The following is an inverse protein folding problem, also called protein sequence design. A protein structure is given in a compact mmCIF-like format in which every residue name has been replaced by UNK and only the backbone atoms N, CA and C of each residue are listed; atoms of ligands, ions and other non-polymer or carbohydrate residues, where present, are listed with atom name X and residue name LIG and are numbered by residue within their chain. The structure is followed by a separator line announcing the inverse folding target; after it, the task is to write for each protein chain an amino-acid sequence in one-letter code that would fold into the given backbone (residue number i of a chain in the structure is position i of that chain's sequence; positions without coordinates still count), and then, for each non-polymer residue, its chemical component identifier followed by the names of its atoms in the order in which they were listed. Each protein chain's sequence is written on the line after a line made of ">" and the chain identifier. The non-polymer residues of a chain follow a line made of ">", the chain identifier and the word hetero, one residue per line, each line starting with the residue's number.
data_IF_310031815445
#
_entry.id   IF_310031815445
#
_cell.length_a   1.000
_cell.length_b   1.000
_cell.length_c   1.000
_cell.angle_alpha   90.00
_cell.angle_beta   90.00
_cell.angle_gamma   90.00
#
_symmetry.space_group_name_H-M   'P 1'
#
loop_
_entity.id
_entity.type
_entity.pdbx_description
1 polymer ?
#
# COMPACT_ATOMS: atom_id res chain seq x y z
N UNK A 1 -4.10 11.58 -0.13
CA UNK A 1 -4.08 10.37 0.01
C UNK A 1 -5.13 9.54 -0.87
N UNK A 2 -6.60 9.80 -0.98
CA UNK A 2 -7.80 9.83 -1.02
C UNK A 2 -7.75 8.52 -2.07
N UNK A 3 -6.62 9.01 -3.12
CA UNK A 3 -5.99 8.09 -4.76
C UNK A 3 -5.94 6.48 -3.83
N UNK A 4 -5.34 6.25 -3.32
CA UNK A 4 -5.37 4.88 -2.60
C UNK A 4 -6.48 4.34 -2.26
N UNK A 5 -7.45 5.11 -1.91
CA UNK A 5 -9.12 4.61 -1.40
C UNK A 5 -9.23 4.34 -2.79
N UNK A 6 -9.07 5.26 -4.01
CA UNK A 6 -9.88 5.23 -4.92
C UNK A 6 -9.34 3.70 -5.77
N UNK A 7 -7.80 3.61 -5.46
CA UNK A 7 -7.60 2.45 -6.50
C UNK A 7 -7.78 1.11 -5.84
N UNK A 8 -8.49 1.06 -4.85
CA UNK A 8 -8.99 -0.04 -4.16
C UNK A 8 -9.64 -1.30 -5.19
N UNK A 9 -10.95 -0.39 -6.12
CA UNK A 9 -11.62 -1.15 -6.84
C UNK A 9 -10.67 -1.93 -7.76
N UNK A 10 -9.51 -1.66 -8.17
CA UNK A 10 -8.35 -2.46 -8.94
C UNK A 10 -8.08 -3.43 -8.62
N UNK A 11 -8.69 -4.62 -7.28
CA UNK A 11 -8.39 -5.53 -6.83
C UNK A 11 -9.20 -6.24 -7.46
N UNK A 12 -9.28 -7.77 -7.64
CA UNK A 12 -10.25 -8.51 -8.01
C UNK A 12 -10.77 -9.51 -6.60
N UNK A 13 -10.05 -8.97 -5.76
CA UNK A 13 -9.74 -10.02 -4.60
C UNK A 13 -11.50 -9.71 -3.11
N UNK A 14 -11.69 -10.38 -2.98
CA UNK A 14 -12.78 -9.81 -1.84
C UNK A 14 -12.12 -8.79 -0.47
N UNK A 15 -10.62 -8.74 0.02
CA UNK A 15 -10.18 -8.15 0.36
C UNK A 15 -9.71 -7.26 -0.31
N UNK A 16 -10.03 -5.75 -0.93
CA UNK A 16 -9.02 -5.49 -1.79
C UNK A 16 -8.41 -4.49 -0.90
N UNK A 17 -6.92 -4.64 -1.16
CA UNK A 17 -5.79 -3.08 -0.55
C UNK A 17 -5.32 -2.65 -2.17
N UNK A 18 -4.90 -1.47 -1.76
CA UNK A 18 -4.36 -0.44 -2.79
C UNK A 18 -3.17 0.24 -1.83
N UNK A 19 -2.23 0.33 -2.52
CA UNK A 19 -1.09 0.64 -2.19
C UNK A 19 -0.28 2.48 -2.92
N UNK A 20 0.12 3.54 -2.27
CA UNK A 20 0.11 4.38 -3.51
C UNK A 20 1.54 5.21 -2.75
N UNK A 21 2.53 5.66 -3.55
CA UNK A 21 3.87 5.96 -2.91
C UNK A 21 4.25 7.35 -3.56
N UNK A 22 5.05 8.21 -2.37
CA UNK A 22 4.64 9.30 -2.81
C UNK A 22 6.24 9.53 -2.78
N UNK A 23 6.96 10.72 -3.21
CA UNK A 23 8.09 11.03 -2.86
C UNK A 23 8.39 12.07 -1.55
N UNK A 24 8.92 12.77 -1.12
CA UNK A 24 9.51 13.71 0.03
C UNK A 24 8.37 14.75 -0.21
N UNK A 25 8.04 15.46 -1.73
CA UNK A 25 7.43 16.57 -1.72
C UNK A 25 5.95 16.32 -2.21
N UNK A 26 5.56 15.10 -1.60
CA UNK A 26 4.26 14.80 -1.78
C UNK A 26 3.79 14.32 -2.99
N UNK A 27 4.46 14.54 -4.12
CA UNK A 27 4.45 13.42 -5.38
C UNK A 27 4.42 12.57 -5.68
N UNK A 28 2.80 11.59 -6.01
CA UNK A 28 2.86 10.16 -6.71
C UNK A 28 3.96 10.25 -7.43
N UNK A 29 4.42 9.03 -7.33
CA UNK A 29 5.01 8.15 -8.37
C UNK A 29 5.37 6.66 -8.97
N UNK A 30 4.09 5.75 -7.91
CA UNK A 30 4.40 4.63 -8.50
C UNK A 30 2.89 4.22 -6.92
N UNK A 31 2.14 2.81 -7.58
CA UNK A 31 0.73 2.30 -6.54
C UNK A 31 0.78 1.51 -7.24
N UNK A 32 0.08 0.12 -6.38
CA UNK A 32 -0.16 -0.79 -6.46
C UNK A 32 -1.53 -1.51 -5.64
N UNK A 33 -2.00 -2.60 -6.12
CA UNK A 33 -3.08 -3.26 -5.67
C UNK A 33 -2.90 -4.79 -5.39
N UNK A 34 -3.21 -5.58 -4.91
CA UNK A 34 -3.41 -7.04 -3.99
C UNK A 34 -4.30 -7.20 -5.71
N UNK A 35 -3.49 -8.86 -5.74
CA UNK A 35 -4.75 -9.48 -7.03
C UNK A 35 -3.58 -11.09 -6.57
N UNK A 36 -4.47 -11.76 -7.23
CA UNK A 36 -3.77 -13.34 -7.57
C UNK A 36 -2.76 -13.11 -8.47
N UNK A 37 -1.53 -13.52 -7.51
CA UNK A 37 -0.37 -13.84 -8.80
C UNK A 37 -0.61 -15.14 -9.51
N UNK A 38 0.25 -15.44 -10.49
CA UNK A 38 0.14 -16.46 -11.66
C UNK A 38 0.84 -17.63 -11.15
N UNK A 39 1.71 -17.87 -10.22
CA UNK A 39 1.96 -18.64 -9.15
C UNK A 39 1.08 -19.55 -8.39
N UNK A 40 -0.31 -18.86 -8.45
CA UNK A 40 -1.37 -18.98 -7.31
C UNK A 40 -1.20 -18.18 -6.21
N UNK A 41 -0.19 -17.31 -5.81
CA UNK A 41 0.50 -17.22 -4.81
C UNK A 41 -0.09 -15.34 -4.40
N UNK A 42 -1.09 -14.67 -3.62
CA UNK A 42 -1.00 -13.57 -3.54
C UNK A 42 0.04 -12.72 -3.46
N UNK A 43 -0.07 -11.66 -4.18
CA UNK A 43 0.62 -10.43 -4.58
C UNK A 43 0.26 -9.54 -3.61
N UNK A 44 0.96 -8.99 -2.34
CA UNK A 44 0.75 -7.50 -1.76
C UNK A 44 0.33 -6.53 -2.17
N UNK A 45 -0.36 -5.12 -2.12
CA UNK A 45 -0.39 -3.74 -2.80
C UNK A 45 1.01 -3.07 -2.38
N UNK A 46 1.30 -3.66 -1.32
CA UNK A 46 2.80 -2.57 -1.26
C UNK A 46 3.83 -3.60 -2.36
N UNK A 47 4.13 -4.26 -2.68
CA UNK A 47 5.29 -5.14 -2.94
C UNK A 47 4.86 -5.05 -4.62
N UNK A 48 3.20 -5.14 -4.92
CA UNK A 48 3.52 -4.58 -6.53
C UNK A 48 4.14 -3.13 -6.62
N UNK A 49 3.33 -2.05 -5.67
CA UNK A 49 3.43 -0.34 -5.49
C UNK A 49 5.08 -0.52 -5.65
N UNK A 50 5.73 -0.91 -4.99
CA UNK A 50 7.33 -1.20 -5.05
C UNK A 50 7.92 -1.79 -6.17
N UNK A 51 7.43 -2.56 -6.81
CA UNK A 51 7.62 -3.58 -8.07
C UNK A 51 7.77 -2.75 -8.91
N UNK A 52 6.87 -1.80 -9.06
CA UNK A 52 6.54 -1.27 -10.30
C UNK A 52 7.57 0.30 -10.39
N UNK A 53 7.92 0.69 -9.13
CA UNK A 53 8.47 2.02 -8.58
C UNK A 53 9.66 2.20 -9.23
N UNK A 54 10.74 3.06 -9.12
CA UNK A 54 12.07 3.83 -9.92
C UNK A 54 12.84 3.44 -8.36
N UNK A 55 13.61 2.80 -8.11
CA UNK A 55 14.45 2.09 -6.67
C UNK A 55 15.10 3.53 -6.35
N UNK A 56 15.62 4.25 -7.06
CA UNK A 56 16.22 5.52 -6.62
C UNK A 56 15.25 6.49 -6.05
N UNK A 57 14.27 6.74 -6.52
CA UNK A 57 13.23 7.33 -5.71
C UNK A 57 12.24 6.92 -4.87
N UNK A 58 12.87 5.36 -4.51
CA UNK A 58 11.76 5.28 -3.10
C UNK A 58 12.38 5.38 -1.68
N UNK A 59 14.14 5.74 -1.76
CA UNK A 59 14.87 6.62 -0.30
C UNK A 59 13.99 7.34 0.01
N UNK A 60 13.90 7.17 1.27
CA UNK A 60 13.08 7.95 2.15
C UNK A 60 11.75 8.86 1.56
N UNK A 61 11.02 8.04 0.67
CA UNK A 61 9.21 7.75 0.27
C UNK A 61 8.58 7.54 1.48
N UNK A 62 7.48 8.03 1.27
CA UNK A 62 5.97 7.80 1.66
C UNK A 62 5.30 6.74 1.47
N UNK A 63 5.04 5.40 1.49
CA UNK A 63 3.64 4.65 1.37
C UNK A 63 2.64 4.95 2.07
N UNK A 64 1.33 4.62 1.02
CA UNK A 64 -0.17 5.30 1.49
C UNK A 64 -0.71 3.78 1.34
N UNK A 65 -1.61 3.45 2.52
CA UNK A 65 -2.41 1.76 2.44
C UNK A 65 -3.53 1.88 2.74
N UNK A 66 -4.83 1.37 1.75
CA UNK A 66 -5.57 1.66 1.81
C UNK A 66 -6.28 -0.26 1.47
N UNK A 67 -7.43 -0.12 2.43
CA UNK A 67 -8.54 -1.70 2.23
C UNK A 67 -9.92 -1.49 2.26
N UNK A 68 -10.33 -2.10 1.73
CA UNK A 68 -12.17 -2.16 2.28
C UNK A 68 -12.32 -4.06 1.84
N UNK A 69 -13.50 -4.14 2.61
CA UNK A 69 -13.95 -5.58 1.82
C UNK A 69 -15.36 -5.29 0.86
N UNK A 70 -15.66 -6.15 0.01
CA UNK A 70 -16.08 -6.23 -0.84
C UNK A 70 -17.80 -6.45 -0.62
N UNK A 71 -17.91 -7.24 0.30
CA UNK A 71 -19.09 -7.62 1.27
C UNK A 71 -20.15 -6.59 1.44
N UNK A 72 -19.57 -6.14 2.35
CA UNK A 72 -20.31 -4.72 3.36
C UNK A 72 -19.19 -3.41 2.97
N UNK A 73 -18.50 -3.47 1.91
CA UNK A 73 -17.83 -1.67 1.38
C UNK A 73 -16.89 -1.63 2.83
N UNK A 74 -17.06 -2.00 4.04
CA UNK A 74 -16.61 -1.62 5.12
C UNK A 74 -14.88 -1.54 4.85
N UNK A 75 -14.26 -0.20 5.54
CA UNK A 75 -13.14 -0.71 5.54
C UNK A 75 -12.68 -1.57 6.53
N UNK A 76 -11.28 -1.82 5.68
CA UNK A 76 -10.43 -2.76 6.81
C UNK A 76 -9.13 -1.82 7.48
N UNK A 77 -8.52 -2.61 8.42
CA UNK A 77 -7.00 -2.38 8.66
C UNK A 77 -6.28 -2.69 7.96
N UNK A 78 -5.65 -1.41 7.57
CA UNK A 78 -4.50 -1.96 5.85
C UNK A 78 -3.18 -1.93 6.15
N UNK A 79 -2.51 -1.75 7.70
CA UNK A 79 -1.70 -2.69 8.20
C UNK A 79 -0.86 -3.43 7.83
N UNK A 80 0.25 -2.83 6.56
CA UNK A 80 1.22 -3.73 5.92
C UNK A 80 1.54 -5.13 6.64
N UNK A 81 1.51 -6.35 6.58
CA UNK A 81 1.81 -7.41 7.59
C UNK A 81 3.27 -7.58 7.07
N UNK A 82 3.94 -8.44 8.08
CA UNK A 82 5.55 -8.44 8.72
C UNK A 82 6.53 -8.34 7.31
N UNK A 83 5.83 -9.32 6.39
CA UNK A 83 6.78 -9.25 5.22
C UNK A 83 6.92 -7.86 4.54
N UNK A 84 5.90 -7.60 4.28
CA UNK A 84 5.65 -6.27 3.49
C UNK A 84 6.66 -5.22 4.46
N UNK A 85 6.52 -5.12 5.71
CA UNK A 85 7.20 -4.25 6.59
C UNK A 85 8.70 -4.27 6.75
N UNK A 86 9.16 -5.36 6.16
CA UNK A 86 10.43 -5.55 6.43
C UNK A 86 10.89 -5.26 4.67
N UNK A 87 10.29 -5.57 3.80
CA UNK A 87 10.60 -5.06 1.98
C UNK A 87 10.00 -3.48 1.92
N UNK A 88 9.25 -2.64 3.00
CA UNK A 88 9.09 -1.25 2.53
C UNK A 88 10.45 -0.83 3.44
N UNK A 89 10.65 -1.15 4.35
CA UNK A 89 12.30 -0.97 5.38
C UNK A 89 13.34 -1.20 4.37
N UNK A 90 13.51 -2.07 3.42
CA UNK A 90 14.47 -2.48 2.76
C UNK A 90 14.57 -1.60 1.53
N UNK A 91 13.36 -0.98 0.96
CA UNK A 91 13.29 -0.27 -0.15
C UNK A 91 13.74 1.36 0.50
N UNK A 92 14.09 1.64 1.66
CA UNK A 92 14.30 2.65 2.07
C UNK A 92 12.90 3.70 2.02
N UNK A 93 12.12 2.89 2.20
CA UNK A 93 10.80 3.88 2.33
C UNK A 93 10.50 4.26 4.07
N UNK A 94 10.58 5.37 4.21
CA UNK A 94 10.52 6.43 5.60
C UNK A 94 9.08 6.18 6.59
N UNK A 95 8.05 6.10 5.93
CA UNK A 95 7.25 6.52 6.21
C UNK A 95 5.48 5.92 5.81
N UNK A 96 5.28 5.06 6.64
CA UNK A 96 4.16 4.25 6.14
C UNK A 96 2.50 4.57 6.61
N UNK A 97 1.80 5.13 5.80
CA UNK A 97 0.69 5.20 6.62
C UNK A 97 -0.32 4.30 6.03
N UNK A 98 -1.42 3.74 7.20
CA UNK A 98 -2.40 2.87 6.15
C UNK A 98 -3.89 3.31 7.17
N UNK A 99 -5.17 3.27 6.70
CA UNK A 99 -6.08 3.57 7.24
C UNK A 99 -6.75 2.21 8.09
N UNK A 100 -6.81 2.93 8.62
CA UNK A 100 -8.30 1.89 9.69
C UNK A 100 -9.52 1.65 9.19
N UNK A 101 -10.12 0.83 10.24
CA UNK A 101 -11.79 0.83 10.07
C UNK A 101 -12.76 1.84 9.91
N UNK A 102 -12.00 3.08 10.62
CA UNK A 102 -12.74 4.48 10.92
C UNK A 102 -13.09 5.64 9.48
N UNK A 103 -11.77 4.99 8.60
CA UNK A 103 -11.35 5.78 7.72
C UNK A 103 -10.52 6.93 8.17
N UNK A 104 -9.36 6.62 9.59
CA UNK A 104 -8.43 7.45 10.03
C UNK A 104 -7.61 6.89 9.31
N UNK A 105 -5.79 7.47 9.31
CA UNK A 105 -4.70 7.53 8.95
C UNK A 105 -3.67 7.46 9.91
N UNK A 106 -3.21 6.42 10.32
CA UNK A 106 -2.60 6.12 11.52
C UNK A 106 -1.10 5.88 10.02
N UNK A 107 -0.05 6.31 11.26
CA UNK A 107 1.16 6.41 10.50
C UNK A 107 2.17 5.24 11.52
N UNK A 108 3.55 4.64 10.82
CA UNK A 108 4.71 4.22 11.16
C UNK A 108 5.72 4.99 10.42
N UNK A 109 6.95 4.98 11.53
CA UNK A 109 7.80 5.46 10.50
C UNK A 109 9.25 4.48 10.39
N UNK A 110 10.01 4.28 9.95
CA UNK A 110 11.23 3.12 9.90
C UNK A 110 12.29 3.97 10.04
N UNK A 111 13.30 3.53 10.85
CA UNK A 111 14.85 4.01 11.26
C UNK A 111 15.62 4.45 10.09
#
# INVERSE_FOLDING_TARGET
>A
MDLAIDLIDRSSCNVRVAAVITDRTGRIFSWGWNHAGVDGLGECAEALAIRRANRNRLKGSTIYVAGMRVRNGKFVPSKPCQKCQKLLEAAGIKRVFYLTSTRDWISIEYS
#
